data_IF_879097937246
#
_entry.id   IF_879097937246
#
_cell.length_a   1.000
_cell.length_b   1.000
_cell.length_c   1.000
_cell.angle_alpha   90.00
_cell.angle_beta   90.00
_cell.angle_gamma   90.00
#
_symmetry.space_group_name_H-M   'P 1'
#
loop_
_entity.id
_entity.type
_entity.pdbx_description
1 polymer ?
#
# COMPACT_ATOMS: atom_id res chain seq x y z
N UNK A 1 -25.18 9.73 -4.37
CA UNK A 1 -23.48 9.49 -3.63
C UNK A 1 -23.58 10.23 -2.33
N UNK A 2 -23.83 11.15 -2.06
CA UNK A 2 -23.74 11.65 -0.68
C UNK A 2 -24.71 10.50 0.10
N UNK A 3 -25.93 11.29 -0.10
CA UNK A 3 -27.13 10.01 0.56
C UNK A 3 -26.61 8.83 0.53
N UNK A 4 -26.11 7.84 -0.99
CA UNK A 4 -26.27 6.40 -0.85
C UNK A 4 -24.94 6.21 0.31
N UNK A 5 -23.90 7.43 0.36
CA UNK A 5 -22.75 7.37 1.80
C UNK A 5 -23.43 7.52 2.74
N UNK A 6 -24.15 8.24 3.31
CA UNK A 6 -24.92 8.05 4.58
C UNK A 6 -25.56 6.94 5.07
N UNK A 7 -26.31 6.47 3.99
CA UNK A 7 -27.44 4.96 3.80
C UNK A 7 -26.23 4.22 4.41
N UNK A 8 -25.03 4.30 3.45
CA UNK A 8 -24.22 2.64 4.17
C UNK A 8 -23.45 3.47 5.22
N UNK A 9 -22.69 4.10 5.32
CA UNK A 9 -22.44 4.47 6.47
C UNK A 9 -23.04 4.63 8.30
N UNK A 10 -24.52 5.17 7.95
CA UNK A 10 -25.43 4.82 9.14
C UNK A 10 -25.74 3.34 9.57
N UNK A 11 -25.74 2.70 8.20
CA UNK A 11 -26.28 0.93 8.65
C UNK A 11 -25.10 0.22 8.68
N UNK A 12 -23.96 1.06 8.79
CA UNK A 12 -22.50 0.18 9.19
C UNK A 12 -22.29 -1.03 8.25
N UNK A 13 -23.18 -1.03 6.74
CA UNK A 13 -23.05 -1.73 5.69
C UNK A 13 -21.64 -1.95 5.16
N UNK A 14 -20.58 -0.84 5.05
CA UNK A 14 -19.27 -1.21 4.29
C UNK A 14 -18.45 -2.78 4.23
N UNK A 15 -18.80 -3.32 5.03
CA UNK A 15 -18.25 -4.71 5.11
C UNK A 15 -18.76 -5.27 4.21
N UNK A 16 -20.49 -5.74 4.30
CA UNK A 16 -21.48 -6.22 3.03
C UNK A 16 -21.13 -5.21 1.35
N UNK A 17 -20.70 -4.49 1.28
CA UNK A 17 -21.00 -3.61 0.54
C UNK A 17 -19.02 -4.16 -0.13
N UNK A 18 -18.38 -3.95 0.28
CA UNK A 18 -17.14 -4.24 0.00
C UNK A 18 -16.72 -5.79 -0.34
N UNK A 19 -17.42 -6.87 0.32
CA UNK A 19 -17.59 -8.02 0.08
C UNK A 19 -18.16 -8.62 -1.10
N UNK A 20 -19.72 -7.48 -1.52
CA UNK A 20 -20.22 -7.65 -2.45
C UNK A 20 -19.21 -7.22 -3.79
N UNK A 21 -18.48 -6.03 -3.91
CA UNK A 21 -18.10 -6.00 -4.79
C UNK A 21 -16.84 -7.05 -4.92
N UNK A 22 -16.16 -7.68 -3.90
CA UNK A 22 -15.50 -9.09 -4.09
C UNK A 22 -15.77 -9.85 -4.91
N UNK A 23 -16.82 -10.30 -4.82
CA UNK A 23 -17.87 -11.21 -5.33
C UNK A 23 -18.31 -11.42 -6.66
N UNK A 24 -18.74 -9.92 -7.14
CA UNK A 24 -18.71 -9.48 -8.81
C UNK A 24 -17.98 -9.34 -9.52
N UNK A 25 -16.55 -9.00 -8.68
CA UNK A 25 -15.62 -8.79 -9.62
C UNK A 25 -15.35 -10.04 -10.57
N UNK A 26 -14.95 -9.66 -11.51
CA UNK A 26 -14.34 -11.28 -12.71
C UNK A 26 -12.54 -11.07 -12.27
N UNK A 27 -12.80 -12.80 -12.28
CA UNK A 27 -11.35 -13.37 -12.31
C UNK A 27 -10.57 -13.58 -13.71
N UNK A 28 -9.28 -13.57 -13.83
CA UNK A 28 -8.93 -13.50 -15.21
C UNK A 28 -7.31 -14.68 -15.10
N UNK A 29 -6.71 -15.20 -16.07
CA UNK A 29 -6.04 -16.25 -15.73
C UNK A 29 -4.75 -15.23 -15.64
N UNK A 30 -3.77 -15.13 -14.29
CA UNK A 30 -2.23 -15.16 -14.18
C UNK A 30 -0.99 -15.82 -14.16
N UNK A 31 -1.25 -16.69 -15.21
CA UNK A 31 -0.72 -18.22 -15.28
C UNK A 31 1.27 -17.72 -15.29
N UNK A 32 1.41 -16.65 -15.94
CA UNK A 32 3.02 -16.22 -16.63
C UNK A 32 3.49 -15.70 -14.85
N UNK A 33 2.95 -15.14 -14.03
CA UNK A 33 3.12 -14.61 -12.64
C UNK A 33 3.33 -15.93 -11.78
N UNK A 34 2.76 -16.68 -11.80
CA UNK A 34 3.43 -18.27 -11.00
C UNK A 34 4.02 -19.22 -11.92
N UNK A 35 5.36 -18.72 -12.85
CA UNK A 35 5.74 -19.46 -13.09
C UNK A 35 7.05 -19.54 -12.45
N UNK A 36 7.68 -20.97 -12.17
CA UNK A 36 9.12 -21.07 -11.59
C UNK A 36 9.62 -20.08 -11.16
N UNK A 37 10.24 -19.82 -12.63
CA UNK A 37 11.53 -18.53 -12.74
C UNK A 37 10.87 -17.20 -12.04
N UNK A 38 9.54 -16.80 -12.06
CA UNK A 38 9.29 -15.41 -11.86
C UNK A 38 8.74 -15.64 -10.42
N UNK A 39 8.83 -16.63 -9.29
CA UNK A 39 8.24 -16.69 -8.12
C UNK A 39 9.24 -15.42 -7.17
N UNK A 40 10.07 -15.33 -7.41
CA UNK A 40 10.97 -14.26 -6.52
C UNK A 40 11.17 -12.82 -7.37
N UNK A 41 10.35 -12.75 -7.84
CA UNK A 41 10.05 -11.26 -8.59
C UNK A 41 8.43 -10.63 -7.92
N UNK A 42 7.97 -11.91 -7.47
CA UNK A 42 6.50 -11.18 -7.00
C UNK A 42 6.87 -11.14 -5.11
N UNK A 43 6.46 -9.58 -4.67
CA UNK A 43 6.44 -9.28 -3.17
C UNK A 43 5.26 -10.29 -2.37
N UNK A 44 4.01 -10.55 -3.28
CA UNK A 44 3.25 -11.47 -2.66
C UNK A 44 2.63 -12.50 -3.32
N UNK A 45 2.58 -13.71 -2.29
CA UNK A 45 1.64 -15.04 -3.43
C UNK A 45 0.85 -14.87 -3.69
N UNK A 46 -0.46 -13.89 -3.62
CA UNK A 46 -1.32 -14.23 -3.53
C UNK A 46 -1.63 -12.68 -4.48
N UNK A 47 -0.78 -11.91 -5.09
CA UNK A 47 -1.16 -10.71 -5.71
C UNK A 47 -0.23 -11.04 -6.76
N UNK A 48 -0.89 -10.75 -7.98
CA UNK A 48 -0.76 -11.23 -9.39
C UNK A 48 -1.27 -10.27 -10.26
N UNK A 49 -0.27 -9.87 -11.14
CA UNK A 49 -1.22 -9.40 -12.27
C UNK A 49 -1.84 -10.28 -13.35
N UNK A 50 -2.83 -10.19 -13.79
CA UNK A 50 -3.25 -10.61 -14.68
C UNK A 50 -2.74 -11.06 -16.30
N UNK A 51 -2.82 -11.68 -16.87
CA UNK A 51 -2.01 -11.82 -18.37
C UNK A 51 -2.31 -11.28 -19.53
N UNK A 52 -3.46 -10.41 -19.73
CA UNK A 52 -4.05 -9.74 -20.60
C UNK A 52 -3.87 -8.45 -20.17
N UNK A 53 -3.15 -8.14 -19.09
CA UNK A 53 -3.17 -6.67 -18.83
C UNK A 53 -1.77 -6.14 -18.26
N UNK A 54 -0.74 -7.56 -18.31
CA UNK A 54 0.75 -7.51 -17.21
C UNK A 54 1.58 -6.52 -18.17
N UNK A 55 2.12 -5.46 -17.49
CA UNK A 55 3.37 -4.63 -18.05
C UNK A 55 4.54 -5.83 -18.83
N UNK A 56 4.83 -6.12 -19.99
CA UNK A 56 5.93 -6.98 -20.44
C UNK A 56 6.89 -5.61 -20.84
N UNK A 57 8.01 -6.10 -20.34
CA UNK A 57 9.40 -5.23 -20.17
C UNK A 57 9.89 -6.25 -21.95
N UNK A 58 10.41 -5.27 -22.88
CA UNK A 58 10.67 -5.49 -24.30
C UNK A 58 12.29 -6.10 -24.39
N UNK A 59 12.95 -4.89 -23.28
CA UNK A 59 14.77 -5.05 -23.42
C UNK A 59 14.88 -5.83 -22.13
N UNK A 60 14.46 -6.82 -22.26
CA UNK A 60 14.84 -7.75 -20.83
C UNK A 60 14.52 -9.47 -20.93
N UNK A 61 15.80 -10.24 -20.64
CA UNK A 61 15.59 -11.81 -20.91
C UNK A 61 14.30 -12.13 -20.89
N UNK A 62 13.60 -11.90 -19.38
CA UNK A 62 12.21 -12.39 -18.97
C UNK A 62 11.72 -10.90 -18.86
N UNK A 63 10.21 -11.07 -19.65
CA UNK A 63 9.45 -9.69 -19.63
C UNK A 63 8.35 -9.74 -18.99
N UNK A 64 8.95 -10.17 -17.13
CA UNK A 64 8.07 -10.30 -16.44
C UNK A 64 8.39 -9.34 -15.39
N UNK A 65 7.25 -8.41 -14.98
CA UNK A 65 7.41 -7.78 -13.85
C UNK A 65 5.80 -7.47 -13.09
N UNK A 66 5.74 -7.98 -12.15
CA UNK A 66 4.37 -7.46 -11.38
C UNK A 66 4.06 -6.14 -11.32
N UNK A 67 3.48 -5.92 -12.44
CA UNK A 67 3.01 -4.81 -12.94
C UNK A 67 1.30 -5.06 -13.96
N UNK A 68 0.18 -4.11 -13.89
CA UNK A 68 -0.81 -3.85 -14.46
C UNK A 68 -0.82 -2.53 -15.11
N UNK A 69 -1.21 -2.89 -16.35
CA UNK A 69 -1.62 -1.80 -16.83
C UNK A 69 -2.93 -1.07 -16.97
N UNK A 70 -3.95 -0.51 -16.45
CA UNK A 70 -5.39 -0.16 -16.26
C UNK A 70 -5.86 0.87 -17.13
N UNK A 71 -6.42 0.94 -17.79
CA UNK A 71 -6.86 1.67 -18.85
C UNK A 71 -8.57 2.04 -18.66
N UNK A 72 -8.38 3.17 -18.14
CA UNK A 72 -9.78 4.27 -17.80
C UNK A 72 -9.95 5.20 -19.09
N UNK A 73 -10.89 4.46 -20.07
CA UNK A 73 -10.85 4.99 -21.04
C UNK A 73 -12.07 6.34 -21.33
N UNK A 74 -12.88 6.09 -20.31
CA UNK A 74 -14.11 7.20 -20.87
C UNK A 74 -13.36 8.74 -19.79
N UNK A 75 -12.49 8.15 -18.65
CA UNK A 75 -11.69 8.82 -18.26
C UNK A 75 -10.74 9.91 -18.70
N UNK A 76 -10.29 9.12 -19.67
CA UNK A 76 -8.52 9.35 -20.63
C UNK A 76 -7.84 9.26 -19.66
N UNK A 77 -7.83 8.33 -18.95
CA UNK A 77 -6.86 7.72 -17.56
C UNK A 77 -6.13 6.51 -17.67
N UNK A 78 -4.91 6.49 -17.97
CA UNK A 78 -3.70 5.58 -17.74
C UNK A 78 -3.10 5.13 -16.65
N UNK A 79 -3.32 4.17 -15.99
CA UNK A 79 -2.26 3.84 -14.65
C UNK A 79 -1.19 2.73 -15.32
N UNK A 80 -0.33 2.53 -14.53
CA UNK A 80 -0.06 1.19 -13.66
C UNK A 80 0.70 1.23 -12.75
N UNK A 81 0.12 0.12 -11.93
CA UNK A 81 -0.28 -0.25 -10.75
C UNK A 81 0.48 -1.38 -10.71
N UNK A 82 1.68 -1.02 -10.28
CA UNK A 82 2.39 -2.03 -9.43
C UNK A 82 2.85 -1.97 -7.86
N UNK A 83 3.66 -3.27 -7.56
CA UNK A 83 4.06 -3.75 -6.22
C UNK A 83 5.31 -2.96 -6.08
N UNK A 84 5.44 -2.49 -4.83
CA UNK A 84 6.86 -2.25 -4.64
C UNK A 84 7.90 -2.91 -4.90
N UNK A 85 8.62 -2.12 -5.62
CA UNK A 85 9.79 -2.94 -6.10
C UNK A 85 10.51 -3.87 -5.13
N UNK A 86 11.25 -5.22 -5.32
CA UNK A 86 12.05 -5.80 -4.48
C UNK A 86 13.47 -5.60 -4.69
N UNK A 87 14.52 -5.65 -4.33
CA UNK A 87 15.87 -5.12 -4.31
C UNK A 87 16.27 -6.05 -5.61
N UNK A 88 16.43 -7.20 -6.16
CA UNK A 88 16.21 -7.92 -6.91
C UNK A 88 15.07 -7.31 -8.10
N UNK A 89 14.49 -6.21 -8.48
CA UNK A 89 13.61 -5.98 -9.33
C UNK A 89 13.70 -4.39 -9.15
N UNK A 90 14.46 -3.79 -9.11
CA UNK A 90 14.39 -2.52 -9.00
C UNK A 90 14.80 -2.35 -10.60
N UNK A 91 15.69 -2.66 -11.41
CA UNK A 91 16.46 -2.53 -12.16
C UNK A 91 15.03 -2.99 -13.18
N UNK A 92 14.34 -4.03 -12.92
CA UNK A 92 13.24 -3.74 -13.95
C UNK A 92 12.44 -2.93 -13.87
N UNK A 93 11.77 -2.38 -12.51
CA UNK A 93 10.82 -1.13 -12.32
C UNK A 93 11.38 0.03 -13.10
N UNK A 94 12.74 0.58 -13.19
CA UNK A 94 13.12 1.69 -13.90
C UNK A 94 13.02 1.04 -15.93
N UNK A 95 13.40 0.22 -15.96
CA UNK A 95 13.19 -0.50 -17.24
C UNK A 95 11.67 -0.30 -17.73
N UNK A 96 10.82 -0.55 -16.81
CA UNK A 96 9.27 -0.09 -17.45
C UNK A 96 8.77 0.87 -17.38
N UNK A 97 9.21 1.73 -16.28
CA UNK A 97 9.25 3.43 -16.29
C UNK A 97 9.70 4.10 -17.64
N UNK A 98 11.27 3.90 -18.26
CA UNK A 98 11.84 4.05 -19.70
C UNK A 98 10.89 3.46 -20.69
N UNK A 99 10.24 2.22 -20.54
CA UNK A 99 10.03 1.92 -21.90
C UNK A 99 8.84 2.05 -22.35
N UNK A 100 7.58 2.11 -21.17
CA UNK A 100 6.47 2.89 -21.23
C UNK A 100 6.11 4.27 -20.93
N UNK A 101 7.47 4.97 -21.51
CA UNK A 101 7.59 6.64 -21.75
C UNK A 101 6.51 7.32 -20.08
N UNK A 102 6.57 6.90 -18.93
CA UNK A 102 6.06 7.37 -17.79
C UNK A 102 6.84 8.76 -17.70
N UNK A 103 6.16 9.69 -16.87
CA UNK A 103 6.69 11.05 -16.53
C UNK A 103 6.86 10.75 -15.28
N UNK A 104 6.19 9.98 -14.21
CA UNK A 104 5.95 9.98 -12.79
C UNK A 104 5.60 8.71 -12.15
N UNK A 105 6.42 9.07 -11.04
CA UNK A 105 6.27 7.36 -10.16
C UNK A 105 5.24 7.87 -9.00
N UNK A 106 4.02 7.09 -8.61
CA UNK A 106 3.23 7.31 -7.31
C UNK A 106 3.78 6.90 -6.13
N UNK A 107 4.27 7.00 -5.70
CA UNK A 107 4.33 6.06 -4.27
C UNK A 107 3.96 5.91 -2.72
N UNK A 108 3.18 5.61 -2.43
CA UNK A 108 1.76 5.49 -1.52
C UNK A 108 2.62 4.85 -0.20
N UNK A 109 3.34 4.33 0.29
CA UNK A 109 3.80 3.84 1.26
C UNK A 109 5.41 4.12 1.38
N UNK A 110 5.60 3.84 2.93
CA UNK A 110 6.88 4.14 3.11
C UNK A 110 7.69 3.02 2.64
N UNK A 111 9.32 2.98 3.14
CA UNK A 111 10.45 2.14 2.39
C UNK A 111 9.97 0.62 3.81
N UNK A 112 10.18 1.41 4.98
CA UNK A 112 9.44 0.49 6.01
C UNK A 112 8.36 0.65 6.76
N UNK A 113 7.42 -0.47 6.66
CA UNK A 113 5.81 0.17 7.78
C UNK A 113 6.05 -1.19 8.58
N UNK A 114 5.32 -0.59 10.00
CA UNK A 114 5.40 -1.78 11.18
C UNK A 114 6.58 -2.53 11.27
N UNK A 115 8.01 -1.87 10.99
CA UNK A 115 9.21 -2.56 11.28
C UNK A 115 9.62 -3.50 10.23
N UNK A 116 8.91 -3.47 9.21
CA UNK A 116 9.24 -4.24 8.34
C UNK A 116 9.57 -3.70 6.36
N UNK A 117 10.39 -4.53 5.76
CA UNK A 117 10.44 -3.56 4.46
C UNK A 117 9.34 -3.72 3.77
N UNK A 118 8.88 -3.01 2.50
CA UNK A 118 7.22 -2.74 2.33
C UNK A 118 7.59 -2.23 0.68
N UNK A 119 9.10 -1.96 0.29
CA UNK A 119 9.26 -1.27 -1.31
C UNK A 119 11.03 -1.30 -0.72
N UNK A 120 11.44 -1.84 -1.62
CA UNK A 120 12.99 -1.35 -1.83
C UNK A 120 13.37 0.02 -1.91
N UNK A 121 14.24 0.72 -1.67
CA UNK A 121 15.20 1.65 -1.80
C UNK A 121 15.69 1.89 -3.22
N UNK A 122 14.71 2.49 -4.20
CA UNK A 122 14.94 2.26 -5.68
C UNK A 122 15.17 3.73 -6.19
N UNK A 123 15.06 4.38 -5.36
CA UNK A 123 15.42 6.11 -6.10
C UNK A 123 17.19 6.26 -4.78
N UNK A 124 17.87 6.92 -5.58
CA UNK A 124 18.87 7.79 -4.53
C UNK A 124 18.47 8.85 -3.33
N UNK A 125 19.23 8.33 -1.96
CA UNK A 125 19.33 9.46 -1.52
C UNK A 125 19.87 10.52 -1.48
N UNK A 126 19.47 11.99 -1.14
CA UNK A 126 20.45 13.08 -0.62
C UNK A 126 21.59 13.06 -0.47
N UNK A 127 22.36 12.04 0.00
CA UNK A 127 24.00 11.40 0.86
C UNK A 127 24.45 10.84 -0.56
N UNK A 128 23.46 10.26 -1.17
CA UNK A 128 24.37 8.96 -2.30
C UNK A 128 23.98 9.69 -3.68
N UNK A 129 22.70 10.90 -3.83
CA UNK A 129 22.49 11.21 -5.47
C UNK A 129 22.23 10.33 -6.60
N UNK A 130 23.01 9.62 -6.62
CA UNK A 130 22.96 8.40 -7.89
C UNK A 130 23.08 7.11 -7.44
N UNK A 131 22.20 6.18 -7.98
CA UNK A 131 21.91 4.71 -8.10
C UNK A 131 22.22 4.27 -9.65
N UNK A 132 22.67 3.25 -9.55
CA UNK A 132 22.91 2.59 -10.84
C UNK A 132 22.87 0.93 -10.80
N UNK A 133 21.53 0.70 -11.75
CA UNK A 133 21.10 -0.53 -12.10
C UNK A 133 21.68 -1.33 -13.87
N UNK A 134 22.63 -1.96 -13.07
CA UNK A 134 23.58 -2.20 -14.13
C UNK A 134 23.05 -3.98 -14.83
N UNK A 135 22.25 -4.38 -14.18
CA UNK A 135 21.17 -5.35 -14.69
C UNK A 135 20.05 -5.00 -16.42
N UNK A 136 19.47 -3.52 -15.62
CA UNK A 136 18.86 -3.25 -17.06
C UNK A 136 19.53 -1.68 -18.02
N UNK A 137 20.73 -1.52 -17.13
CA UNK A 137 21.66 -0.54 -17.70
C UNK A 137 20.56 1.14 -17.32
N UNK A 138 20.30 0.98 -16.67
CA UNK A 138 19.95 2.72 -15.97
C UNK A 138 20.87 2.83 -15.01
N UNK A 139 20.84 4.48 -14.77
CA UNK A 139 21.05 5.27 -13.52
C UNK A 139 20.66 6.44 -13.30
N UNK A 140 19.98 6.17 -12.01
CA UNK A 140 18.99 7.52 -11.59
C UNK A 140 19.98 8.50 -10.81
N UNK A 141 19.70 9.66 -11.20
CA UNK A 141 19.84 10.64 -9.93
C UNK A 141 19.22 11.70 -9.49
N UNK A 142 19.60 11.75 -8.09
CA UNK A 142 18.40 13.19 -7.64
C UNK A 142 18.82 14.02 -8.37
N UNK A 143 18.00 15.08 -8.56
CA UNK A 143 17.86 16.42 -8.83
C UNK A 143 17.78 17.42 -7.91
N UNK A 144 16.64 17.33 -7.90
CA UNK A 144 15.96 18.18 -6.19
C UNK A 144 15.12 17.17 -5.90
N UNK A 145 14.93 17.41 -4.43
CA UNK A 145 13.69 17.11 -3.51
C UNK A 145 13.57 18.26 -2.17
N UNK A 146 11.61 17.87 -2.49
CA UNK A 146 11.06 19.04 -1.75
C UNK A 146 10.07 18.23 -1.02
N UNK A 147 10.16 18.24 0.45
CA UNK A 147 9.67 17.96 1.49
C UNK A 147 8.49 18.68 1.81
N UNK A 148 7.11 17.99 1.79
CA UNK A 148 5.88 19.03 2.67
C UNK A 148 5.63 18.49 3.62
N UNK A 149 4.17 18.72 4.10
CA UNK A 149 3.82 18.22 5.71
C UNK A 149 3.87 16.52 5.15
N UNK A 150 2.56 16.22 3.98
CA UNK A 150 1.97 14.88 3.77
C UNK A 150 3.10 14.10 2.91
N UNK A 151 4.08 15.06 2.23
CA UNK A 151 4.59 13.93 1.19
C UNK A 151 5.96 14.89 0.57
N UNK A 152 6.41 13.68 -0.18
CA UNK A 152 7.81 14.68 -1.02
C UNK A 152 7.85 14.11 -2.36
N UNK A 153 8.37 15.81 -2.85
CA UNK A 153 8.41 15.64 -4.41
C UNK A 153 9.71 15.13 -4.99
N UNK A 154 10.34 14.28 -5.68
CA UNK A 154 11.59 14.57 -6.19
C UNK A 154 11.64 14.66 -7.64
N UNK A 155 12.67 15.27 -7.96
CA UNK A 155 12.88 15.17 -9.44
C UNK A 155 14.16 14.59 -9.81
N UNK A 156 13.92 13.20 -10.49
CA UNK A 156 15.18 12.36 -10.75
C UNK A 156 15.44 12.58 -11.93
N UNK A 157 16.31 11.97 -12.61
CA UNK A 157 17.09 11.93 -13.84
C UNK A 157 17.20 10.47 -14.19
N UNK A 158 16.62 9.70 -15.19
CA UNK A 158 16.54 8.67 -15.36
C UNK A 158 17.28 8.48 -16.25
N UNK A 159 18.68 8.05 -16.52
CA UNK A 159 19.54 7.87 -17.90
C UNK A 159 19.53 6.62 -18.24
N UNK A 160 19.45 6.35 -19.84
CA UNK A 160 19.67 5.01 -20.54
C UNK A 160 21.11 5.14 -20.45
N UNK A 161 21.96 4.07 -20.14
CA UNK A 161 23.09 3.89 -20.06
C UNK A 161 23.92 3.29 -21.31
N UNK A 162 22.98 2.86 -22.32
CA UNK A 162 22.99 2.03 -23.40
C UNK A 162 22.88 3.01 -24.89
N UNK A 163 21.92 4.19 -24.69
CA UNK A 163 21.56 5.40 -25.80
C UNK A 163 22.77 6.19 -25.39
N UNK A 164 22.68 6.76 -23.91
CA UNK A 164 23.19 8.21 -23.25
C UNK A 164 22.09 9.15 -23.11
N UNK A 165 20.77 8.53 -23.57
CA UNK A 165 19.24 9.25 -23.47
C UNK A 165 19.23 9.75 -21.45
N UNK A 166 18.64 10.77 -21.51
CA UNK A 166 18.52 11.23 -20.14
C UNK A 166 16.83 11.48 -19.55
N UNK A 167 15.61 11.28 -19.22
CA UNK A 167 14.47 11.77 -18.95
C UNK A 167 14.23 12.35 -17.67
N UNK A 168 13.97 13.05 -17.56
CA UNK A 168 12.79 13.85 -16.30
C UNK A 168 12.08 12.99 -15.85
N UNK A 169 12.03 12.33 -14.76
CA UNK A 169 10.90 11.98 -13.46
C UNK A 169 10.43 12.59 -12.46
N UNK A 170 9.36 12.56 -12.26
CA UNK A 170 8.37 12.94 -11.55
C UNK A 170 8.26 11.80 -10.50
N UNK A 171 8.95 11.78 -8.84
CA UNK A 171 8.29 10.98 -8.14
C UNK A 171 8.06 11.85 -7.24
N UNK A 172 6.75 11.21 -6.70
CA UNK A 172 5.51 12.16 -5.78
C UNK A 172 5.27 10.87 -4.88
N UNK A 173 5.78 11.41 -3.72
CA UNK A 173 5.91 10.42 -2.06
C UNK A 173 5.26 10.35 -1.55
N UNK A 174 3.93 10.25 -1.08
CA UNK A 174 3.10 10.26 0.22
C UNK A 174 3.68 9.51 1.46
N UNK A 175 3.93 10.84 2.22
CA UNK A 175 5.17 10.05 3.77
C UNK A 175 3.94 9.65 4.52
N UNK A 176 2.68 9.62 4.40
CA UNK A 176 1.69 9.96 6.06
C UNK A 176 0.91 9.02 5.85
N UNK A 177 0.22 8.49 5.47
CA UNK A 177 0.12 6.93 5.27
C UNK A 177 -0.23 6.19 6.59
N UNK A 178 -1.73 6.05 7.55
CA UNK A 178 -1.30 5.52 9.09
C UNK A 178 -0.73 4.00 7.84
N UNK A 179 0.53 3.49 8.83
CA UNK A 179 0.52 2.40 9.43
C UNK A 179 -0.63 1.55 9.70
N UNK A 180 -1.67 1.28 10.17
CA UNK A 180 -2.72 0.82 10.17
C UNK A 180 -4.40 1.76 9.91
N UNK A 181 -5.19 1.08 9.08
CA UNK A 181 -6.25 1.82 8.37
C UNK A 181 -5.94 2.74 7.52
N UNK A 182 -6.56 4.43 7.56
CA UNK A 182 -6.72 4.53 6.47
C UNK A 182 -6.59 6.33 7.42
N UNK A 183 -6.57 7.39 6.49
CA UNK A 183 -6.73 9.04 6.61
C UNK A 183 -7.67 8.51 7.58
N UNK A 184 -8.01 9.59 8.80
CA UNK A 184 -8.95 10.05 9.36
C UNK A 184 -9.54 11.10 8.41
N UNK A 185 -9.17 12.00 7.42
CA UNK A 185 -9.88 13.02 6.34
C UNK A 185 -8.92 12.90 5.18
N UNK A 186 -10.06 12.72 4.62
CA UNK A 186 -9.33 12.88 2.79
C UNK A 186 -8.79 14.05 1.69
N UNK A 187 -8.53 14.99 3.06
CA UNK A 187 -7.83 16.30 2.73
C UNK A 187 -6.33 16.50 2.59
N UNK A 188 -5.74 16.22 3.29
CA UNK A 188 -4.16 15.87 2.41
C UNK A 188 -3.88 14.66 1.59
N UNK A 189 -4.45 13.87 0.88
CA UNK A 189 -4.94 12.64 0.43
C UNK A 189 -5.28 13.41 -0.94
N UNK A 190 -6.32 14.49 -1.03
CA UNK A 190 -6.79 15.54 -2.55
C UNK A 190 -5.95 16.34 -2.54
N UNK A 191 -5.18 17.12 -1.17
CA UNK A 191 -4.23 17.84 -1.88
C UNK A 191 -2.70 17.27 -2.30
N UNK A 192 -2.44 15.73 -2.33
CA UNK A 192 -1.71 15.42 -2.58
C UNK A 192 -1.78 15.00 -4.18
N UNK A 193 -3.02 14.27 -4.76
CA UNK A 193 -3.68 14.19 -5.71
C UNK A 193 -3.62 15.03 -6.68
N UNK A 194 -4.59 16.53 -6.36
CA UNK A 194 -4.48 17.50 -6.85
C UNK A 194 -3.03 17.85 -7.56
N UNK A 195 -1.68 17.73 -6.19
CA UNK A 195 -0.39 18.31 -6.60
C UNK A 195 0.04 17.52 -7.74
N UNK A 196 -0.12 15.93 -7.89
CA UNK A 196 0.01 14.97 -9.13
C UNK A 196 -0.16 15.73 -10.46
N UNK A 197 -1.47 15.85 -10.36
CA UNK A 197 -2.05 16.65 -11.53
C UNK A 197 -1.58 17.61 -12.22
N UNK A 198 -1.50 19.16 -11.03
CA UNK A 198 -0.75 20.43 -11.43
C UNK A 198 0.49 19.86 -11.91
N UNK A 199 1.39 18.79 -12.19
CA UNK A 199 2.31 18.62 -12.90
C UNK A 199 1.96 18.09 -14.00
N UNK A 200 0.78 17.96 -14.70
CA UNK A 200 0.86 17.40 -15.72
C UNK A 200 0.82 15.55 -16.34
N UNK A 201 1.40 15.22 -15.42
CA UNK A 201 1.95 13.50 -15.03
C UNK A 201 1.12 12.56 -15.40
N UNK A 202 -0.16 12.46 -15.15
CA UNK A 202 -1.81 12.21 -15.37
C UNK A 202 -2.67 12.23 -16.44
N UNK A 203 -1.70 13.10 -17.56
CA UNK A 203 -2.27 13.68 -18.83
C UNK A 203 -2.13 12.49 -20.02
N UNK A 204 -2.79 12.49 -21.18
CA UNK A 204 -2.95 11.53 -21.74
C UNK A 204 -1.28 11.68 -22.76
N UNK A 205 -0.81 13.25 -23.02
CA UNK A 205 0.48 13.12 -23.46
C UNK A 205 1.66 12.73 -23.00
N UNK A 206 1.58 11.92 -21.58
CA UNK A 206 2.73 11.29 -21.41
C UNK A 206 2.32 9.80 -21.28
N UNK A 207 3.12 8.91 -21.58
CA UNK A 207 3.19 7.56 -20.75
C UNK A 207 2.52 7.35 -20.07
N UNK A 208 1.85 6.15 -18.98
CA UNK A 208 0.53 5.98 -18.12
C UNK A 208 1.84 6.14 -16.91
N UNK A 209 1.23 7.34 -15.84
CA UNK A 209 2.08 7.42 -14.52
C UNK A 209 2.12 5.94 -13.30
N UNK A 210 3.05 5.57 -13.16
CA UNK A 210 3.00 4.03 -12.18
C UNK A 210 2.80 4.75 -10.89
N UNK A 211 1.91 3.74 -10.52
CA UNK A 211 1.37 4.36 -8.91
C UNK A 211 1.53 2.96 -8.19
N UNK A 212 2.06 2.62 -7.15
CA UNK A 212 2.43 1.70 -6.15
C UNK A 212 2.63 1.90 -4.44
N UNK A 213 2.06 0.69 -3.68
CA UNK A 213 2.43 0.93 -2.57
C UNK A 213 3.46 -0.49 -2.34
N UNK A 214 2.81 -1.49 -1.03
CA UNK A 214 3.52 -2.54 -0.82
C UNK A 214 2.62 -3.30 -2.10
N UNK A 215 1.41 -3.85 -2.06
CA UNK A 215 1.10 -4.53 -2.96
C UNK A 215 0.81 -4.45 -4.45
N UNK A 216 0.82 -3.18 -4.51
CA UNK A 216 -0.10 -2.18 -5.52
C UNK A 216 -1.34 -2.30 -6.21
N UNK A 217 -2.16 -2.74 -4.86
CA UNK A 217 -3.86 -3.09 -4.72
C UNK A 217 -4.34 -2.57 -3.96
N UNK A 218 -4.37 -1.88 -2.59
CA UNK A 218 -4.82 -1.21 -1.64
C UNK A 218 -5.05 0.12 -2.32
N UNK A 219 -3.42 0.85 -1.48
CA UNK A 219 -3.76 2.33 -1.68
C UNK A 219 -3.41 2.86 -3.19
N UNK A 220 -2.90 2.37 -3.63
CA UNK A 220 -2.65 1.99 -5.27
C UNK A 220 -4.22 2.22 -5.96
N UNK A 221 -4.96 1.32 -5.54
CA UNK A 221 -6.56 1.27 -6.22
C UNK A 221 -7.30 2.68 -5.37
N UNK A 222 -7.19 2.75 -4.36
CA UNK A 222 -7.61 3.79 -3.71
C UNK A 222 -7.64 5.27 -4.65
N UNK A 223 -5.96 5.42 -4.65
CA UNK A 223 -5.64 6.54 -5.79
C UNK A 223 -5.90 7.01 -6.93
N UNK A 224 -6.22 5.13 -7.87
CA UNK A 224 -6.66 5.34 -9.37
C UNK A 224 -7.91 5.52 -9.04
N UNK A 225 -9.08 5.13 -7.96
CA UNK A 225 -10.48 5.13 -8.08
C UNK A 225 -10.65 6.18 -7.96
N UNK A 226 -10.09 7.29 -7.07
CA UNK A 226 -10.59 8.62 -6.81
C UNK A 226 -10.81 9.43 -7.87
N UNK A 227 -8.95 9.45 -8.33
CA UNK A 227 -8.50 10.22 -9.42
C UNK A 227 -9.88 9.74 -10.95
N UNK A 228 -10.01 8.83 -11.13
CA UNK A 228 -10.91 8.35 -12.20
C UNK A 228 -12.07 9.28 -11.86
N UNK A 229 -12.83 9.14 -10.52
CA UNK A 229 -14.46 9.23 -10.33
C UNK A 229 -14.10 10.65 -10.36
N UNK A 230 -13.32 11.40 -9.84
CA UNK A 230 -13.20 13.01 -10.34
C UNK A 230 -13.19 13.23 -11.41
N UNK A 231 -12.46 12.68 -12.28
CA UNK A 231 -12.62 12.85 -13.73
C UNK A 231 -13.79 13.18 -13.78
N UNK A 232 -14.77 12.38 -14.29
CA UNK A 232 -16.13 11.51 -15.09
C UNK A 232 -16.56 12.85 -14.41
N UNK A 233 -16.77 12.76 -13.05
CA UNK A 233 -17.68 14.56 -12.47
C UNK A 233 -17.30 15.69 -13.02
N UNK A 234 -16.21 15.60 -13.21
CA UNK A 234 -15.51 16.94 -13.90
C UNK A 234 -16.08 17.05 -15.04
N UNK A 235 -15.69 15.99 -16.03
CA UNK A 235 -17.02 16.08 -17.34
C UNK A 235 -18.12 16.16 -17.93
N UNK A 236 -18.88 15.12 -17.31
CA UNK A 236 -20.31 15.40 -17.24
C UNK A 236 -20.53 16.59 -16.27
N UNK A 237 -19.93 17.46 -15.47
CA UNK A 237 -20.62 18.26 -14.47
C UNK A 237 -21.72 18.05 -13.36
N UNK A 238 -21.71 16.56 -13.67
CA UNK A 238 -22.49 15.87 -12.54
C UNK A 238 -22.25 15.04 -11.45
N UNK A 239 -22.37 14.72 -10.46
CA UNK A 239 -21.51 14.21 -9.20
C UNK A 239 -22.57 12.80 -9.15
N UNK A 240 -23.62 13.05 -9.59
CA UNK A 240 -24.34 11.92 -9.60
C UNK A 240 -24.74 11.36 -10.49
N UNK A 241 -23.54 11.30 -11.89
CA UNK A 241 -23.48 10.39 -13.01
C UNK A 241 -22.33 9.09 -12.83
N UNK A 242 -21.65 9.56 -11.59
CA UNK A 242 -20.78 8.81 -11.12
C UNK A 242 -20.56 7.37 -10.47
N UNK A 243 -21.16 6.56 -11.04
CA UNK A 243 -21.16 5.11 -10.01
C UNK A 243 -19.57 4.78 -9.84
N UNK A 244 -19.56 4.60 -8.26
CA UNK A 244 -18.09 4.53 -7.95
C UNK A 244 -17.99 2.68 -7.77
N UNK A 245 -18.92 1.78 -7.11
CA UNK A 245 -18.79 0.75 -7.74
C UNK A 245 -18.63 0.21 -8.92
N UNK A 246 -19.34 0.80 -9.64
CA UNK A 246 -18.98 0.48 -11.07
C UNK A 246 -17.18 0.87 -11.79
N UNK A 247 -16.91 1.72 -11.56
CA UNK A 247 -15.57 2.06 -11.51
C UNK A 247 -14.29 1.47 -11.29
N UNK A 248 -15.11 1.06 -9.73
CA UNK A 248 -14.08 0.19 -9.23
C UNK A 248 -14.15 -1.43 -9.49
N UNK A 249 -15.08 -1.81 -10.41
CA UNK A 249 -15.76 -3.19 -11.11
C UNK A 249 -14.85 -3.08 -12.25
N UNK A 250 -14.69 -2.30 -12.97
CA UNK A 250 -14.20 -1.91 -14.24
C UNK A 250 -12.43 -1.64 -14.00
N UNK A 251 -12.06 -1.27 -12.87
CA UNK A 251 -10.81 -1.48 -12.60
C UNK A 251 -10.30 -2.77 -12.01
N UNK A 252 -10.77 -3.33 -11.78
CA UNK A 252 -10.40 -5.03 -11.40
C UNK A 252 -10.42 -5.90 -12.44
N UNK A 253 -10.78 -5.15 -13.41
CA UNK A 253 -10.50 -6.34 -14.69
C UNK A 253 -9.40 -6.29 -15.38
N UNK A 254 -8.76 -5.13 -14.82
CA UNK A 254 -7.74 -4.63 -15.22
C UNK A 254 -6.23 -5.02 -14.20
N UNK A 255 -6.34 -5.36 -12.89
CA UNK A 255 -5.84 -6.25 -11.84
C UNK A 255 -6.52 -6.41 -10.82
N UNK A 256 -6.33 -7.17 -9.97
CA UNK A 256 -7.34 -8.06 -9.29
C UNK A 256 -6.91 -7.46 -7.68
N UNK A 257 -8.14 -7.03 -6.90
CA UNK A 257 -8.21 -6.87 -5.32
C UNK A 257 -8.29 -5.39 -4.91
N UNK A 258 -8.00 -4.87 -5.82
CA UNK A 258 -8.17 -3.30 -6.03
C UNK A 258 -9.13 -2.88 -4.89
N UNK A 259 -8.44 -1.97 -3.81
CA UNK A 259 -9.02 -1.68 -2.56
C UNK A 259 -8.65 -3.05 -1.74
N UNK A 260 -8.52 -3.05 -1.10
CA UNK A 260 -8.33 -4.47 -0.03
C UNK A 260 -9.06 -4.18 1.11
N UNK A 261 -9.82 -3.03 1.74
CA UNK A 261 -10.49 -3.26 3.13
C UNK A 261 -11.66 -2.10 3.06
N UNK A 262 -12.71 -2.73 4.12
CA UNK A 262 -13.68 -1.71 3.99
C UNK A 262 -13.48 -0.16 4.37
N UNK A 263 -12.68 -0.25 5.15
CA UNK A 263 -12.27 1.31 5.19
C UNK A 263 -11.45 1.86 4.22
N UNK A 264 -11.03 0.94 3.01
CA UNK A 264 -10.12 1.67 2.06
C UNK A 264 -11.22 2.17 1.21
N UNK A 265 -12.20 1.23 0.74
CA UNK A 265 -13.44 1.35 0.55
C UNK A 265 -14.22 3.23 1.00
N UNK A 266 -14.71 2.97 2.21
CA UNK A 266 -15.21 3.88 2.81
C UNK A 266 -14.47 5.03 2.70
N UNK A 267 -12.96 4.91 2.65
CA UNK A 267 -12.22 5.99 2.34
C UNK A 267 -12.73 6.91 0.74
N UNK A 268 -12.22 5.85 0.18
CA UNK A 268 -12.61 5.99 -1.41
C UNK A 268 -13.55 7.04 -1.34
N UNK A 269 -15.04 6.50 -0.99
CA UNK A 269 -16.07 7.22 -1.50
C UNK A 269 -15.81 8.94 -0.95
N UNK A 270 -15.43 9.00 0.55
CA UNK A 270 -15.03 10.11 1.42
C UNK A 270 -14.57 10.89 0.62
N UNK A 271 -13.37 10.47 0.22
CA UNK A 271 -12.38 11.15 -1.13
C UNK A 271 -12.90 11.76 -1.91
N UNK A 272 -14.02 11.05 -2.76
CA UNK A 272 -14.62 11.23 -4.18
C UNK A 272 -15.37 12.36 -3.91
N UNK A 273 -16.68 12.23 -2.55
CA UNK A 273 -17.69 13.45 -1.98
C UNK A 273 -16.79 14.20 -2.50
N UNK A 274 -15.69 14.55 -1.07
CA UNK A 274 -14.88 16.08 -1.00
C UNK A 274 -14.15 16.23 -2.02
N UNK A 275 -13.60 15.69 -2.71
CA UNK A 275 -13.22 16.39 -3.92
C UNK A 275 -14.11 16.57 -5.03
N UNK A 276 -15.37 15.96 -5.29
CA UNK A 276 -16.06 16.64 -6.44
C UNK A 276 -16.89 18.12 -5.39
N UNK A 277 -16.79 18.10 -4.83
CA UNK A 277 -17.21 19.73 -4.25
C UNK A 277 -16.04 20.30 -4.46
N UNK A 278 -14.64 20.17 -4.41
CA UNK A 278 -13.57 21.17 -5.21
C UNK A 278 -13.75 21.18 -6.36
N UNK A 279 -13.75 19.91 -7.23
CA UNK A 279 -13.44 20.23 -8.85
C UNK A 279 -14.72 20.79 -9.48
N UNK A 280 -16.16 20.76 -8.59
CA UNK A 280 -17.53 21.40 -9.13
C UNK A 280 -17.53 22.58 -8.82
N UNK A 281 -17.22 23.07 -7.43
CA UNK A 281 -17.28 24.51 -7.18
C UNK A 281 -16.52 25.73 -7.75
N UNK A 282 -15.34 25.10 -8.16
CA UNK A 282 -14.47 25.90 -8.55
C UNK A 282 -14.01 25.97 -10.47
N UNK A 283 -14.79 26.63 -10.79
CA UNK A 283 -14.56 26.44 -12.21
C UNK A 283 -13.51 27.47 -12.90
N UNK A 284 -12.73 27.99 -11.53
CA UNK A 284 -11.20 28.24 -12.14
C UNK A 284 -10.09 28.07 -11.65
N UNK A 285 -10.42 27.00 -10.23
CA UNK A 285 -9.42 26.71 -9.41
C UNK A 285 -8.91 25.53 -9.90
N UNK A 286 -9.48 24.40 -10.46
CA UNK A 286 -9.30 22.95 -10.55
C UNK A 286 -7.92 23.01 -11.37
N UNK A 287 -7.04 24.47 -11.75
CA UNK A 287 -5.54 24.31 -12.19
C UNK A 287 -5.44 25.20 -11.14
N UNK A 288 -5.86 26.16 -10.36
CA UNK A 288 -4.62 26.89 -9.02
C UNK A 288 -4.67 26.09 -7.78
N UNK A 289 -3.82 25.88 -6.86
CA UNK A 289 -3.02 25.79 -5.61
C UNK A 289 -3.98 25.85 -4.63
N UNK A 290 -4.64 25.15 -4.45
CA UNK A 290 -5.39 25.67 -3.19
C UNK A 290 -4.75 26.46 -1.73
N UNK A 291 -5.15 28.06 -1.92
CA UNK A 291 -4.12 28.91 -0.92
C UNK A 291 -3.71 28.55 0.13
N UNK A 292 -2.64 27.94 0.55
CA UNK A 292 -2.59 27.89 2.27
C UNK A 292 -2.93 28.27 3.31
N UNK A 293 -3.98 28.31 3.09
CA UNK A 293 -4.59 29.55 4.09
C UNK A 293 -6.02 29.18 4.55
N UNK A 294 -6.79 28.48 3.57
CA UNK A 294 -8.32 27.79 3.46
C UNK A 294 -8.66 26.82 4.39
N UNK A 295 -8.03 25.67 4.71
CA UNK A 295 -8.18 24.45 5.69
C UNK A 295 -7.95 24.72 7.06
N UNK A 296 -9.06 25.04 8.38
CA UNK A 296 -8.54 25.01 9.99
C UNK A 296 -7.07 23.68 9.39
N UNK A 297 -5.76 23.83 9.82
CA UNK A 297 -5.22 22.79 10.49
C UNK A 297 -5.47 22.48 11.61
N UNK A 298 -6.03 21.67 12.17
CA UNK A 298 -6.02 21.18 13.68
C UNK A 298 -5.00 20.12 13.47
N UNK A 299 -3.45 20.77 14.41
CA UNK A 299 -2.35 20.14 13.87
C UNK A 299 -2.40 18.54 14.70
N UNK A 300 -2.21 17.52 13.73
CA UNK A 300 -1.81 16.32 13.71
C UNK A 300 -0.77 16.31 14.55
N UNK A 301 -1.48 15.72 16.05
CA UNK A 301 -0.54 15.65 17.30
C UNK A 301 -0.16 14.52 16.95
N UNK A 302 1.30 14.49 16.92
CA UNK A 302 2.25 12.57 16.84
C UNK A 302 1.75 11.73 17.73
N UNK A 303 0.88 10.48 17.35
CA UNK A 303 0.11 9.17 17.75
C UNK A 303 1.54 9.66 19.24
N UNK A 304 0.52 9.12 20.15
CA UNK A 304 1.89 9.09 22.13
C UNK A 304 2.33 7.99 21.33
N UNK A 305 4.23 8.00 22.09
CA UNK A 305 4.68 7.11 21.69
C UNK A 305 4.28 5.87 22.34
N UNK A 306 4.76 4.53 21.91
CA UNK A 306 4.37 3.08 22.40
C UNK A 306 4.48 2.96 23.57
N UNK A 307 3.67 2.18 24.36
CA UNK A 307 4.27 1.92 25.72
C UNK A 307 5.46 1.38 25.97
N UNK A 308 6.42 1.69 26.55
CA UNK A 308 7.83 0.69 26.54
C UNK A 308 7.15 -0.73 27.11
N UNK A 309 7.54 -1.65 25.95
CA UNK A 309 8.22 -2.73 26.17
C UNK A 309 8.49 -3.27 27.54
N UNK A 310 7.63 -4.19 27.78
CA UNK A 310 8.06 -4.96 29.29
C UNK A 310 9.52 -5.66 29.37
N UNK A 311 10.51 -5.02 29.98
CA UNK A 311 11.92 -5.67 29.79
C UNK A 311 11.63 -7.88 30.37
N UNK A 312 11.64 -8.63 28.89
CA UNK A 312 11.55 -10.01 29.25
C UNK A 312 13.49 -9.88 29.47
N UNK A 313 13.38 -10.69 30.54
CA UNK A 313 14.53 -10.64 31.07
C UNK A 313 14.46 -11.65 30.68
N UNK A 314 16.10 -11.87 29.76
CA UNK A 314 16.71 -13.21 29.11
C UNK A 314 18.20 -13.19 29.57
N UNK A 315 17.99 -14.24 30.67
CA UNK A 315 18.80 -14.82 31.31
C UNK A 315 19.21 -16.01 30.44
N UNK A 316 19.62 -16.01 29.16
CA UNK A 316 20.38 -17.20 28.63
C UNK A 316 21.52 -17.32 28.14
N UNK A 317 22.83 -17.77 28.83
CA UNK A 317 24.32 -18.02 28.21
C UNK A 317 24.06 -18.05 26.89
N UNK A 318 25.39 -17.24 26.36
CA UNK A 318 25.95 -17.43 25.01
C UNK A 318 26.70 -19.08 24.62
N UNK A 319 26.40 -19.91 23.56
CA UNK A 319 27.13 -20.64 23.24
C UNK A 319 26.63 -21.99 22.34
N UNK A 320 27.17 -21.35 21.26
CA UNK A 320 27.78 -22.35 19.94
C UNK A 320 26.63 -22.36 18.80
N UNK A 321 27.71 -22.37 17.44
CA UNK A 321 27.06 -22.41 15.94
C UNK A 321 26.25 -24.02 16.20
N UNK A 322 25.52 -24.24 15.38
CA UNK A 322 25.21 -25.76 14.33
C UNK A 322 25.98 -25.85 13.63
N UNK A 323 26.68 -27.36 13.28
CA UNK A 323 27.35 -27.40 12.48
C UNK A 323 26.66 -27.74 10.99
N UNK A 324 27.16 -27.01 9.76
CA UNK A 324 27.30 -27.33 8.48
C UNK A 324 27.73 -28.87 8.06
N UNK A 325 26.19 -29.94 7.50
CA UNK A 325 26.23 -30.75 6.99
C UNK A 325 26.58 -30.88 5.72
N UNK A 326 27.81 -30.95 5.50
CA UNK A 326 28.38 -30.86 3.81
C UNK A 326 27.53 -32.25 3.61
N UNK A 327 27.24 -32.65 2.19
CA UNK A 327 26.81 -33.86 1.56
C UNK A 327 27.90 -33.72 0.29
N UNK A 328 28.66 -34.43 0.16
CA UNK A 328 29.58 -34.77 -1.01
C UNK A 328 28.96 -36.16 -1.70
N UNK A 329 28.68 -35.59 -3.08
CA UNK A 329 28.51 -36.13 -4.56
C UNK A 329 29.42 -37.38 -4.68
N UNK A 330 28.35 -38.45 -4.84
CA UNK A 330 29.11 -40.07 -5.49
C UNK A 330 28.46 -40.39 -6.49
N UNK A 331 28.95 -40.43 -7.46
CA UNK A 331 28.40 -41.16 -8.81
C UNK A 331 28.11 -42.89 -9.09
N UNK A 332 27.29 -43.35 -9.26
CA UNK A 332 27.82 -45.14 -9.26
C UNK A 332 25.88 -45.29 -10.62
N UNK A 333 26.47 -45.60 -11.47
CA UNK A 333 25.81 -46.29 -12.34
C UNK A 333 25.12 -47.90 -12.36
N UNK A 334 24.14 -48.08 -12.82
CA UNK A 334 23.76 -48.70 -13.86
C UNK A 334 22.19 -49.71 -13.69
N UNK A 335 21.37 -50.00 -14.41
CA UNK A 335 20.41 -50.89 -14.96
C UNK A 335 19.13 -51.43 -14.65
N UNK A 336 18.35 -51.12 -15.32
CA UNK A 336 17.61 -52.25 -16.14
C UNK A 336 16.49 -53.07 -15.12
N UNK A 337 15.32 -52.73 -15.93
CA UNK A 337 14.51 -54.00 -16.33
C UNK A 337 13.44 -54.69 -15.12
N UNK A 338 12.36 -54.38 -15.82
CA UNK A 338 11.21 -55.38 -15.62
C UNK A 338 10.27 -55.40 -14.07
N UNK A 339 8.77 -55.03 -15.15
CA UNK A 339 7.91 -55.13 -14.39
C UNK A 339 7.19 -56.68 -14.47
N UNK A 340 6.71 -57.76 -14.11
CA UNK A 340 4.83 -57.26 -14.03
C UNK A 340 4.17 -57.45 -12.83
N UNK A 341 3.00 -57.00 -12.19
CA UNK A 341 1.74 -57.84 -11.71
C UNK A 341 1.58 -58.06 -10.29
N UNK A 342 0.57 -57.26 -10.04
CA UNK A 342 -0.62 -58.19 -9.11
C UNK A 342 -0.70 -57.69 -7.53
N UNK A 343 -1.35 -57.23 -7.15
CA UNK A 343 -2.43 -57.99 -6.07
C UNK A 343 -1.93 -57.35 -4.76
N UNK A 344 -2.66 -56.44 -4.27
CA UNK A 344 -3.30 -56.59 -2.87
C UNK A 344 -3.78 -55.71 -1.79
N UNK A 345 -4.80 -55.67 -1.67
CA UNK A 345 -5.69 -54.76 -1.01
C UNK A 345 -4.82 -54.48 1.01
N UNK A 346 -5.53 -53.56 1.75
CA UNK A 346 -5.61 -52.91 2.70
C UNK A 346 -4.08 -52.87 3.29
N UNK A 347 -3.88 -51.57 3.35
CA UNK A 347 -3.95 -50.09 4.79
C UNK A 347 -3.26 -49.04 4.35
N UNK A 348 -5.00 -48.26 4.16
CA UNK A 348 -4.82 -46.67 4.25
C UNK A 348 -5.94 -45.89 5.10
N UNK A 349 -6.37 -46.58 6.32
CA UNK A 349 -7.98 -45.77 7.01
C UNK A 349 -6.70 -45.21 8.23
N UNK A 350 -5.50 -45.22 8.62
CA UNK A 350 -5.17 -44.84 10.13
C UNK A 350 -4.22 -43.09 9.53
N UNK A 351 -4.06 -43.06 8.03
CA UNK A 351 -3.52 -41.73 8.07
C UNK A 351 -4.07 -40.56 7.80
N UNK A 352 -5.24 -41.18 7.40
CA UNK A 352 -6.30 -39.97 7.69
C UNK A 352 -6.80 -39.58 8.78
N UNK A 353 -7.18 -40.31 9.71
CA UNK A 353 -7.67 -39.48 10.85
C UNK A 353 -6.47 -38.78 11.38
N UNK A 354 -5.54 -38.98 11.28
CA UNK A 354 -4.15 -38.48 11.95
C UNK A 354 -4.23 -37.32 11.29
N UNK A 355 -4.30 -37.27 10.25
CA UNK A 355 -4.07 -35.66 9.50
C UNK A 355 -4.98 -34.86 9.86
N UNK A 356 -6.47 -35.60 10.05
CA UNK A 356 -8.19 -34.55 10.36
C UNK A 356 -7.96 -33.99 11.87
N UNK A 357 -7.35 -34.79 12.69
CA UNK A 357 -7.15 -34.52 14.04
C UNK A 357 -6.17 -33.31 14.16
N UNK A 358 -5.04 -33.37 13.25
CA UNK A 358 -4.06 -32.25 13.45
C UNK A 358 -4.45 -30.96 12.66
N UNK A 359 -5.62 -31.02 11.90
CA UNK A 359 -6.18 -30.05 11.32
C UNK A 359 -7.11 -29.16 12.23
N UNK A 360 -7.99 -30.06 13.07
CA UNK A 360 -8.88 -29.88 13.76
C UNK A 360 -7.85 -29.10 15.05
N UNK A 361 -7.12 -29.19 15.61
CA UNK A 361 -6.47 -29.24 16.40
C UNK A 361 -5.67 -27.70 16.22
N UNK A 362 -5.08 -27.30 15.12
CA UNK A 362 -4.99 -25.98 14.23
C UNK A 362 -6.09 -25.05 14.33
N UNK A 363 -6.93 -25.75 13.74
CA UNK A 363 -8.35 -24.39 13.66
C UNK A 363 -8.41 -24.49 15.60
N UNK A 364 -8.82 -25.28 16.12
CA UNK A 364 -9.52 -24.93 17.58
C UNK A 364 -7.56 -23.72 17.93
N UNK A 365 -6.90 -24.40 18.01
CA UNK A 365 -6.01 -23.16 17.96
C UNK A 365 -5.46 -21.80 17.38
N UNK A 366 -6.23 -21.68 16.96
CA UNK A 366 -6.46 -20.38 15.97
C UNK A 366 -7.23 -20.04 16.11
N UNK A 367 -8.66 -20.16 16.38
CA UNK A 367 -9.95 -20.22 16.76
C UNK A 367 -9.66 -19.09 18.47
N UNK A 368 -8.42 -20.08 19.33
CA UNK A 368 -8.49 -19.55 20.72
C UNK A 368 -7.60 -18.26 20.71
N UNK A 369 -6.84 -18.10 19.74
CA UNK A 369 -5.61 -17.54 19.63
C UNK A 369 -6.44 -15.76 19.05
N UNK A 370 -7.68 -16.42 17.95
CA UNK A 370 -8.19 -15.14 17.49
C UNK A 370 -9.10 -14.23 18.84
N UNK A 371 -9.92 -15.32 19.49
CA UNK A 371 -10.48 -14.82 20.63
C UNK A 371 -9.74 -14.47 22.09
N UNK A 372 -8.65 -14.38 22.41
CA UNK A 372 -7.76 -13.98 23.02
C UNK A 372 -7.13 -12.62 22.66
N UNK A 373 -7.29 -12.50 21.07
CA UNK A 373 -6.74 -10.97 20.42
C UNK A 373 -8.30 -10.03 20.82
N UNK A 374 -9.39 -10.92 20.44
CA UNK A 374 -10.40 -9.79 20.42
C UNK A 374 -10.62 -9.31 21.97
N UNK A 375 -10.39 -10.35 22.66
CA UNK A 375 -10.38 -9.92 23.96
C UNK A 375 -9.16 -8.78 24.45
N UNK A 376 -8.08 -8.91 24.16
CA UNK A 376 -7.20 -8.13 24.07
C UNK A 376 -7.46 -6.63 23.73
N UNK A 377 -8.10 -6.16 22.23
CA UNK A 377 -9.09 -5.41 21.75
C UNK A 377 -10.06 -4.43 22.35
N UNK A 378 -10.73 -5.47 23.15
CA UNK A 378 -11.96 -4.77 24.16
C UNK A 378 -11.70 -4.37 25.54
N UNK A 379 -10.77 -5.08 26.01
CA UNK A 379 -10.02 -4.52 27.29
C UNK A 379 -8.96 -3.20 26.94
N UNK A 380 -8.36 -2.88 25.61
CA UNK A 380 -7.58 -1.81 24.77
C UNK A 380 -8.95 -1.13 24.36
N UNK A 381 -10.03 -0.88 24.22
CA UNK A 381 -10.89 0.24 24.02
C UNK A 381 -11.31 0.75 25.74
N UNK A 382 -12.09 -0.03 26.45
CA UNK A 382 -12.16 -0.19 27.76
C UNK A 382 -11.59 1.15 28.41
N UNK A 383 -9.70 0.38 28.13
CA UNK A 383 -9.04 1.42 28.78
C UNK A 383 -8.58 2.75 28.31
N UNK A 384 -9.15 3.00 27.14
CA UNK A 384 -9.24 4.09 25.97
C UNK A 384 -10.05 5.20 26.76
N UNK A 385 -11.19 4.60 26.60
CA UNK A 385 -12.23 4.68 26.99
C UNK A 385 -12.49 5.67 28.73
N UNK A 386 -11.94 5.02 29.25
CA UNK A 386 -11.82 5.32 30.93
C UNK A 386 -11.17 6.39 30.65
N UNK A 387 -10.04 6.15 30.00
CA UNK A 387 -9.03 7.47 29.95
C UNK A 387 -9.53 8.78 29.26
N UNK A 388 -10.07 8.48 28.30
CA UNK A 388 -10.95 9.75 27.78
C UNK A 388 -11.75 10.51 28.76
N UNK A 389 -12.28 9.61 29.64
CA UNK A 389 -13.44 10.12 30.56
C UNK A 389 -12.85 10.68 31.50
N UNK A 390 -11.24 10.84 32.13
CA UNK A 390 -10.45 11.10 32.90
C UNK A 390 -9.68 11.81 32.53
N UNK A 391 -9.39 12.37 31.30
CA UNK A 391 -8.49 12.74 30.78
C UNK A 391 -8.93 14.61 31.32
N UNK A 392 -9.80 15.12 31.25
CA UNK A 392 -10.51 16.37 31.91
C UNK A 392 -10.83 16.54 32.81
N UNK A 393 -10.73 15.34 33.76
CA UNK A 393 -10.61 15.86 35.34
C UNK A 393 -9.08 16.09 35.63
N UNK A 394 -8.35 15.36 34.93
CA UNK A 394 -6.78 15.21 35.23
C UNK A 394 -5.89 16.47 34.71
N UNK A 395 -6.55 16.70 33.94
CA UNK A 395 -5.61 18.33 33.10
C UNK A 395 -6.39 19.37 34.48
N UNK A 396 -7.68 19.44 34.30
CA UNK A 396 -8.32 20.62 35.83
C UNK A 396 -7.65 20.69 37.10
N UNK A 397 -6.91 19.41 37.18
CA UNK A 397 -6.64 18.80 38.60
C UNK A 397 -5.06 19.30 38.71
N UNK A 398 -4.15 19.03 37.46
CA UNK A 398 -3.12 19.18 36.83
C UNK A 398 -2.91 21.31 36.74
N UNK A 399 -3.85 21.92 36.15
CA UNK A 399 -4.08 23.28 36.24
C UNK A 399 -3.71 23.78 37.31
N UNK A 400 -4.60 23.38 38.23
CA UNK A 400 -4.68 23.97 39.97
C UNK A 400 -3.79 24.01 40.48
N UNK A 401 -3.06 22.68 40.49
CA UNK A 401 -1.88 22.49 41.25
C UNK A 401 -0.80 24.05 40.75
N UNK A 402 -0.74 23.88 39.18
CA UNK A 402 0.55 24.57 38.82
C UNK A 402 0.40 26.18 39.57
N UNK A 403 -1.27 26.31 39.50
CA UNK A 403 -1.73 27.98 39.78
C UNK A 403 -1.16 28.04 41.77
N UNK A 404 -1.64 26.66 42.28
CA UNK A 404 -1.11 26.86 43.12
C UNK A 404 0.16 27.11 43.74
N UNK A 405 1.15 26.16 43.11
CA UNK A 405 2.51 26.59 43.29
C UNK A 405 3.08 27.56 42.49
N UNK A 406 2.62 28.28 41.28
CA UNK A 406 2.79 29.43 41.40
C UNK A 406 2.68 30.89 41.64
N UNK A 407 1.54 30.55 42.50
CA UNK A 407 1.17 31.29 43.71
C UNK A 407 1.70 31.46 44.86
N UNK A 408 2.31 30.18 45.21
CA UNK A 408 3.13 30.28 46.84
C UNK A 408 4.76 30.87 46.16
N UNK A 409 4.87 30.11 45.12
CA UNK A 409 6.33 30.99 44.61
C UNK A 409 6.18 32.87 44.59
N UNK A 410 5.63 32.91 44.15
CA UNK A 410 5.13 34.75 44.01
C UNK A 410 5.06 35.16 44.76
N UNK A 411 4.46 34.12 46.18
CA UNK A 411 4.30 34.83 47.95
C UNK A 411 5.38 35.02 48.28
N UNK A 412 6.06 33.74 48.29
CA UNK A 412 7.86 33.96 49.01
C UNK A 412 8.52 34.75 47.92
N UNK A 413 8.63 35.06 46.68
CA UNK A 413 9.39 36.38 46.39
C UNK A 413 8.91 37.66 46.45
N UNK A 414 7.68 37.82 47.05
CA UNK A 414 7.31 39.05 47.85
C UNK A 414 7.57 39.72 49.19
N UNK A 415 8.03 38.73 50.06
CA UNK A 415 8.38 38.77 51.41
C UNK A 415 10.12 38.88 51.42
#
# INVERSE_FOLDING_TARGET
MEQEFEDIDSSGRWQNLYNEIRNQASEYPYKVAKLPVNRNLNRYRDVSPYDHSRVKLENSENDYINASLVMMEEAQRAYILSQGPLRNTCGHFWLMVWEQCSKAVIMLNRVIEKGSEKCAQYWPTTEELQMSFTDTGFVVRLLSEEDQSYYTIRVLELRNTKTGESREIYHFHYTTWPDFGVPESPASFLNFLFKVREFGSLSAEHGPSVVHCSAGIGRSGTFALVDTCLVLMDRSKNPSSVDIQKVLLDMREYRMGLIQTPDQLRFSYMAVIEGARLVLTDNSAAQRVLPRTALPLEPDLPPPPPPPRPHLNDNRPNGQPAPCLDLQASSGEHLLATEPDSHDHNVDEHSGHVRKRHREERIASTAQKVQQMKQRLTDSERKREKWLYWRPVLLNVGAGAALAVGLLVCWMYSQ
#
